data_IF_329666691511
#
_entry.id   IF_329666691511
#
_cell.length_a   1.000
_cell.length_b   1.000
_cell.length_c   1.000
_cell.angle_alpha   90.00
_cell.angle_beta   90.00
_cell.angle_gamma   90.00
#
_symmetry.space_group_name_H-M   'P 1'
#
loop_
_entity.id
_entity.type
_entity.pdbx_description
1 polymer ?
#
# COMPACT_ATOMS: atom_id res chain seq x y z
N UNK A 1 36.54 -20.09 1.73
CA UNK A 1 35.59 -21.66 1.29
C UNK A 1 34.34 -21.04 1.97
N UNK A 2 33.69 -21.41 0.56
CA UNK A 2 32.24 -21.16 0.42
C UNK A 2 31.47 -21.93 0.95
N UNK A 3 30.66 -22.15 1.80
CA UNK A 3 29.96 -23.24 2.65
C UNK A 3 28.95 -23.58 1.60
N UNK A 4 29.00 -25.12 0.99
CA UNK A 4 27.98 -25.61 0.26
C UNK A 4 26.50 -25.10 0.57
N UNK A 5 25.62 -25.08 -0.51
CA UNK A 5 23.92 -24.54 -0.09
C UNK A 5 23.51 -25.46 1.10
N UNK A 6 23.76 -26.70 0.77
CA UNK A 6 23.27 -28.14 1.65
C UNK A 6 23.75 -27.77 3.23
N UNK A 7 24.97 -27.19 3.21
CA UNK A 7 25.64 -27.19 4.48
C UNK A 7 24.99 -25.55 5.14
N UNK A 8 24.88 -24.43 4.63
CA UNK A 8 23.80 -23.74 5.00
C UNK A 8 22.84 -23.50 5.52
N UNK A 9 21.97 -24.55 4.45
CA UNK A 9 20.58 -25.03 4.89
C UNK A 9 20.42 -25.87 6.17
N UNK A 10 21.40 -26.97 6.28
CA UNK A 10 21.52 -27.51 7.81
C UNK A 10 21.99 -26.59 8.68
N UNK A 11 22.79 -25.69 8.90
CA UNK A 11 22.87 -24.67 9.51
C UNK A 11 21.63 -23.94 10.29
N UNK A 12 20.67 -23.32 9.19
CA UNK A 12 19.77 -22.36 9.17
C UNK A 12 18.83 -23.85 10.26
N UNK A 13 18.56 -25.15 9.43
CA UNK A 13 18.01 -26.00 10.16
C UNK A 13 17.96 -26.05 11.87
N UNK A 14 19.07 -26.18 12.10
CA UNK A 14 19.55 -26.25 13.50
C UNK A 14 19.65 -24.83 14.13
N UNK A 15 18.43 -24.17 14.14
CA UNK A 15 17.76 -22.97 15.08
C UNK A 15 16.47 -22.74 14.68
N UNK A 16 15.89 -24.33 14.60
CA UNK A 16 14.96 -23.98 14.56
C UNK A 16 13.75 -24.20 16.17
N UNK A 17 13.61 -22.45 16.14
CA UNK A 17 12.83 -22.21 16.95
C UNK A 17 11.44 -21.30 16.68
N UNK A 18 11.10 -21.62 15.68
CA UNK A 18 9.95 -20.98 14.77
C UNK A 18 9.16 -21.72 13.71
N UNK A 19 9.22 -23.00 13.24
CA UNK A 19 8.91 -23.86 12.38
C UNK A 19 9.39 -23.14 11.04
N UNK A 20 11.06 -22.40 10.64
CA UNK A 20 11.30 -22.10 9.71
C UNK A 20 11.77 -23.03 8.43
N UNK A 21 12.36 -24.32 9.05
CA UNK A 21 12.57 -25.45 8.24
C UNK A 21 11.12 -26.26 7.59
N UNK A 22 10.08 -26.45 8.31
CA UNK A 22 8.99 -26.41 7.11
C UNK A 22 8.47 -25.89 6.32
N UNK A 23 8.85 -24.55 6.52
CA UNK A 23 8.35 -22.90 5.53
C UNK A 23 9.46 -23.44 4.25
N UNK A 24 11.03 -23.81 4.56
CA UNK A 24 11.97 -23.91 3.59
C UNK A 24 11.46 -25.11 3.11
N UNK A 25 11.37 -26.33 3.22
CA UNK A 25 10.53 -27.53 2.95
C UNK A 25 9.41 -26.95 1.94
N UNK A 26 8.64 -26.56 2.26
CA UNK A 26 7.19 -26.25 1.75
C UNK A 26 7.49 -25.55 0.36
N UNK A 27 8.38 -24.28 0.47
CA UNK A 27 9.01 -23.99 -0.75
C UNK A 27 9.81 -24.56 -1.74
N UNK A 28 10.29 -25.18 -1.27
CA UNK A 28 11.26 -26.07 -1.84
C UNK A 28 10.36 -27.70 -3.14
N UNK A 29 9.04 -28.09 -2.52
CA UNK A 29 8.46 -28.50 -2.65
C UNK A 29 7.52 -27.79 -3.82
N UNK A 30 7.00 -26.67 -3.57
CA UNK A 30 6.22 -25.79 -4.22
C UNK A 30 7.27 -25.41 -5.53
N UNK A 31 8.00 -24.96 -5.47
CA UNK A 31 9.04 -24.52 -6.29
C UNK A 31 9.29 -25.52 -7.47
N UNK A 32 9.60 -26.71 -7.13
CA UNK A 32 9.89 -28.02 -7.70
C UNK A 32 8.33 -28.43 -8.48
N UNK A 33 7.49 -28.53 -7.93
CA UNK A 33 6.19 -28.10 -8.42
C UNK A 33 6.01 -27.05 -9.73
N UNK A 34 6.64 -26.19 -9.60
CA UNK A 34 6.40 -25.10 -10.58
C UNK A 34 4.87 -24.37 -10.21
N UNK A 35 4.65 -24.36 -9.11
CA UNK A 35 3.12 -24.15 -8.26
C UNK A 35 3.96 -22.49 -7.84
N UNK A 36 4.06 -21.67 -8.81
CA UNK A 36 5.19 -20.37 -8.67
C UNK A 36 4.12 -19.28 -7.26
N UNK A 37 2.86 -19.43 -7.53
CA UNK A 37 2.08 -18.57 -6.84
C UNK A 37 2.23 -18.84 -5.31
N UNK A 38 1.90 -20.13 -5.02
CA UNK A 38 2.06 -20.88 -3.72
C UNK A 38 3.71 -20.84 -3.14
N UNK A 39 4.49 -20.87 -3.97
CA UNK A 39 6.23 -20.77 -3.58
C UNK A 39 6.02 -19.30 -3.09
N UNK A 40 5.93 -18.30 -3.56
CA UNK A 40 5.67 -16.46 -3.41
C UNK A 40 5.01 -16.86 -2.32
N UNK A 41 3.49 -17.19 -1.88
CA UNK A 41 3.17 -17.27 -0.48
C UNK A 41 4.15 -17.41 0.55
N UNK A 42 4.95 -18.98 0.39
CA UNK A 42 5.78 -19.63 1.35
C UNK A 42 6.90 -18.94 1.39
N UNK A 43 7.16 -18.05 0.45
CA UNK A 43 8.39 -16.90 0.46
C UNK A 43 8.36 -15.49 1.47
N UNK A 44 7.11 -15.16 1.07
CA UNK A 44 6.60 -14.34 2.17
C UNK A 44 6.74 -14.78 3.60
N UNK A 45 5.80 -15.91 4.40
CA UNK A 45 5.67 -16.55 5.02
C UNK A 45 7.52 -17.10 5.91
N UNK A 46 8.50 -17.35 5.08
CA UNK A 46 9.68 -17.56 5.48
C UNK A 46 10.16 -16.08 5.90
N UNK A 47 9.40 -14.86 5.31
CA UNK A 47 10.41 -13.39 5.62
C UNK A 47 9.95 -12.94 7.07
N UNK A 48 8.84 -13.48 7.15
CA UNK A 48 7.40 -13.28 8.38
C UNK A 48 8.58 -14.18 9.46
N UNK A 49 8.33 -14.97 9.00
CA UNK A 49 8.90 -16.03 10.28
C UNK A 49 10.34 -15.73 10.67
N UNK A 50 11.46 -15.49 9.78
CA UNK A 50 13.04 -15.07 9.87
C UNK A 50 13.07 -13.50 10.62
N UNK A 51 12.38 -12.74 10.68
CA UNK A 51 12.18 -11.24 10.87
C UNK A 51 11.69 -11.58 12.33
N UNK A 52 10.48 -12.42 12.37
CA UNK A 52 10.06 -12.89 14.40
C UNK A 52 8.57 -11.65 13.60
N UNK A 53 8.18 -10.87 12.78
CA UNK A 53 7.00 -10.25 12.48
C UNK A 53 5.64 -10.96 12.38
N UNK A 54 5.45 -12.32 12.68
CA UNK A 54 4.10 -13.24 12.29
C UNK A 54 3.05 -12.57 12.98
N UNK A 55 2.88 -12.33 14.40
CA UNK A 55 2.11 -11.56 14.88
C UNK A 55 1.62 -10.54 14.81
N UNK A 56 2.49 -9.23 14.43
CA UNK A 56 2.56 -8.09 14.40
C UNK A 56 1.86 -7.83 12.69
N UNK A 57 2.09 -8.34 12.10
CA UNK A 57 1.61 -8.50 10.45
C UNK A 57 2.43 -7.37 9.67
N UNK A 58 3.10 -7.10 9.73
CA UNK A 58 3.96 -6.05 9.07
C UNK A 58 5.22 -6.15 9.10
N UNK A 59 5.87 -5.89 7.88
CA UNK A 59 7.57 -6.01 7.87
C UNK A 59 8.00 -4.02 7.47
N UNK A 60 8.37 -3.72 9.11
CA UNK A 60 9.58 -2.38 9.24
C UNK A 60 10.60 -2.52 8.47
N UNK A 61 11.18 -1.45 7.74
CA UNK A 61 12.41 -1.34 7.33
C UNK A 61 13.75 -1.74 8.01
N UNK A 62 13.44 -1.44 9.67
CA UNK A 62 14.23 -1.81 10.21
C UNK A 62 14.34 -3.77 11.24
N UNK A 63 13.04 -4.06 10.73
CA UNK A 63 12.98 -5.63 10.66
C UNK A 63 13.96 -6.17 9.36
N UNK A 64 13.85 -5.47 8.03
CA UNK A 64 14.17 -5.68 6.99
C UNK A 64 16.02 -6.11 7.01
N UNK A 65 16.37 -4.98 7.60
CA UNK A 65 18.30 -5.05 7.73
C UNK A 65 18.96 -5.66 8.67
N UNK A 66 18.07 -5.99 10.01
CA UNK A 66 17.81 -7.49 10.90
C UNK A 66 17.74 -8.96 9.98
N UNK A 67 17.63 -8.84 8.91
CA UNK A 67 17.28 -10.12 7.80
C UNK A 67 18.77 -10.77 7.77
N UNK A 68 19.38 -11.58 8.03
CA UNK A 68 20.43 -12.47 7.70
C UNK A 68 20.99 -12.55 6.27
N UNK A 69 22.37 -12.62 5.78
CA UNK A 69 22.31 -12.70 4.39
C UNK A 69 22.19 -14.02 4.28
N UNK A 70 22.14 -15.17 5.28
CA UNK A 70 22.18 -16.72 4.66
C UNK A 70 20.49 -16.97 4.57
N UNK A 71 19.72 -16.44 5.00
CA UNK A 71 18.56 -16.51 5.00
C UNK A 71 17.98 -16.70 3.54
N UNK A 72 18.09 -14.77 3.26
CA UNK A 72 17.56 -14.26 1.81
C UNK A 72 18.21 -15.19 0.84
N UNK A 73 19.92 -15.35 0.69
CA UNK A 73 20.81 -16.05 0.01
C UNK A 73 19.88 -17.43 -0.54
N UNK A 74 19.57 -18.31 0.58
CA UNK A 74 19.32 -19.89 0.56
C UNK A 74 17.55 -19.73 -0.11
N UNK A 75 16.93 -18.76 0.37
CA UNK A 75 15.80 -18.05 -1.02
C UNK A 75 16.04 -17.79 -2.14
N UNK A 76 16.97 -16.59 -2.56
CA UNK A 76 17.41 -16.57 -3.48
C UNK A 76 17.95 -18.12 -4.67
N UNK A 77 18.95 -18.70 -3.84
CA UNK A 77 19.25 -20.06 -4.33
C UNK A 77 18.25 -20.42 -4.86
N UNK A 78 16.91 -21.43 -4.04
CA UNK A 78 15.96 -21.68 -4.30
C UNK A 78 14.88 -21.39 -5.74
N UNK A 79 14.87 -20.07 -6.07
CA UNK A 79 13.86 -19.53 -6.70
C UNK A 79 14.88 -19.70 -8.04
N UNK A 80 16.42 -19.27 -8.29
CA UNK A 80 17.18 -19.29 -9.22
C UNK A 80 16.98 -20.64 -9.90
N UNK A 81 17.56 -21.63 -8.87
CA UNK A 81 17.73 -23.00 -9.61
C UNK A 81 16.48 -23.78 -10.33
N UNK A 82 15.22 -23.67 -9.44
CA UNK A 82 14.12 -24.25 -10.31
C UNK A 82 13.07 -23.30 -11.30
N UNK A 83 13.94 -22.12 -11.72
CA UNK A 83 13.63 -21.24 -12.53
C UNK A 83 14.63 -20.79 -13.93
N UNK A 84 15.82 -21.98 -13.67
CA UNK A 84 16.92 -21.37 -14.63
C UNK A 84 17.26 -20.52 -14.81
N UNK A 85 17.34 -19.46 -13.48
CA UNK A 85 17.61 -18.12 -13.42
C UNK A 85 16.83 -17.14 -13.94
N UNK A 86 15.15 -17.66 -14.05
CA UNK A 86 14.32 -16.39 -14.83
C UNK A 86 13.99 -16.12 -13.77
N UNK A 87 13.91 -16.31 -11.95
CA UNK A 87 13.28 -15.96 -11.33
C UNK A 87 14.32 -15.42 -9.82
N UNK A 88 14.22 -14.76 -9.07
CA UNK A 88 15.07 -14.64 -8.20
C UNK A 88 15.52 -12.90 -7.27
N UNK A 89 15.79 -13.14 -5.78
CA UNK A 89 15.53 -11.67 -5.89
C UNK A 89 17.80 -10.81 -5.83
N UNK A 90 18.40 -11.81 -6.77
CA UNK A 90 19.85 -11.56 -7.09
C UNK A 90 19.64 -10.86 -8.85
N UNK A 91 18.45 -11.66 -9.21
CA UNK A 91 17.44 -11.39 -10.76
C UNK A 91 17.19 -9.47 -10.51
N UNK A 92 16.30 -9.30 -9.44
CA UNK A 92 15.61 -8.61 -9.35
C UNK A 92 16.60 -7.13 -8.97
N UNK A 93 18.03 -7.76 -8.56
CA UNK A 93 18.76 -6.57 -8.05
C UNK A 93 19.80 -6.46 -8.74
N UNK A 94 20.04 -6.82 -9.68
CA UNK A 94 20.60 -6.74 -11.05
C UNK A 94 19.77 -5.42 -12.09
N UNK A 95 18.56 -6.30 -11.94
CA UNK A 95 17.85 -4.98 -12.80
C UNK A 95 17.71 -4.07 -11.86
N UNK A 96 17.51 -3.95 -10.70
CA UNK A 96 17.72 -2.45 -10.32
C UNK A 96 19.08 -2.05 -10.18
N UNK A 97 20.18 -2.21 -10.17
CA UNK A 97 21.49 -1.83 -10.35
C UNK A 97 21.19 -1.31 -11.60
N UNK A 98 20.99 -1.56 -12.84
CA UNK A 98 20.93 -0.71 -14.00
C UNK A 98 19.74 0.48 -14.26
N UNK A 99 19.22 0.38 -13.90
CA UNK A 99 17.94 0.98 -14.13
C UNK A 99 17.33 1.78 -12.69
N UNK A 100 17.06 3.12 -12.67
CA UNK A 100 16.24 3.68 -11.52
C UNK A 100 14.99 2.68 -11.13
N UNK A 101 14.66 3.20 -10.21
CA UNK A 101 13.53 2.51 -9.25
C UNK A 101 11.62 2.00 -10.08
N UNK A 102 11.61 3.24 -10.69
CA UNK A 102 10.33 3.35 -11.21
C UNK A 102 10.49 2.08 -12.75
N UNK A 103 11.39 2.22 -13.64
CA UNK A 103 11.83 1.56 -14.55
C UNK A 103 11.85 -0.22 -14.20
N UNK A 104 12.59 -0.43 -13.21
CA UNK A 104 12.64 -1.59 -12.34
C UNK A 104 11.14 -2.10 -11.97
N UNK A 105 10.92 -1.24 -11.33
CA UNK A 105 9.22 -1.92 -11.16
C UNK A 105 8.27 -2.12 -12.23
N UNK A 106 8.95 -1.88 -13.11
CA UNK A 106 7.47 -1.51 -14.68
C UNK A 106 8.04 -2.75 -15.29
N UNK A 107 9.70 -2.81 -15.38
CA UNK A 107 10.70 -4.11 -15.84
C UNK A 107 10.18 -5.60 -15.47
N UNK A 108 9.97 -5.91 -14.29
CA UNK A 108 9.61 -6.64 -13.37
C UNK A 108 8.46 -7.07 -13.66
N UNK A 109 7.25 -6.30 -14.13
CA UNK A 109 5.79 -6.33 -14.67
C UNK A 109 5.15 -6.18 -13.39
N UNK A 110 5.19 -5.38 -11.94
CA UNK A 110 4.95 -5.41 -11.28
C UNK A 110 4.12 -3.78 -11.24
N UNK A 111 4.31 -3.05 -12.01
CA UNK A 111 3.36 -1.68 -12.57
C UNK A 111 2.80 -1.89 -14.10
N UNK A 112 1.77 -1.78 -14.08
CA UNK A 112 1.00 -1.33 -15.28
C UNK A 112 -0.01 -0.16 -15.32
N UNK A 113 0.60 0.62 -16.19
CA UNK A 113 -0.02 1.51 -16.79
C UNK A 113 -0.58 2.88 -15.17
N UNK A 114 0.89 2.72 -14.62
CA UNK A 114 1.11 3.86 -13.52
C UNK A 114 0.73 3.36 -12.24
N UNK A 115 -0.14 2.29 -12.11
CA UNK A 115 -0.71 1.53 -10.88
C UNK A 115 0.39 0.17 -10.42
N UNK A 116 0.20 -0.01 -9.35
CA UNK A 116 0.62 -1.13 -8.74
C UNK A 116 -0.59 -2.32 -9.33
N UNK A 117 0.10 -3.46 -9.67
CA UNK A 117 -0.82 -4.69 -10.05
C UNK A 117 -1.12 -5.06 -8.98
N UNK A 118 -2.28 -5.66 -8.63
CA UNK A 118 -2.96 -6.56 -7.55
C UNK A 118 -2.02 -8.08 -7.51
N UNK A 119 -2.21 -8.66 -6.47
CA UNK A 119 -1.55 -9.83 -6.29
C UNK A 119 -1.62 -10.88 -6.99
N UNK A 120 -3.38 -11.11 -7.32
CA UNK A 120 -4.67 -11.55 -8.33
C UNK A 120 -4.19 -11.70 -9.41
N UNK A 121 -3.63 -10.57 -9.84
CA UNK A 121 -3.40 -10.07 -11.23
C UNK A 121 -1.85 -10.54 -11.94
N UNK A 122 -1.66 -10.76 -10.61
CA UNK A 122 0.09 -11.38 -11.59
C UNK A 122 -0.10 -12.55 -12.20
N UNK A 123 1.65 -12.44 -12.88
CA UNK A 123 1.75 -13.74 -14.01
C UNK A 123 2.49 -15.03 -13.16
N UNK A 124 1.93 -15.89 -12.61
CA UNK A 124 2.57 -16.83 -11.69
C UNK A 124 2.65 -18.24 -12.67
N UNK A 125 3.48 -17.71 -13.75
CA UNK A 125 4.29 -18.88 -15.18
C UNK A 125 5.25 -18.00 -15.46
N UNK A 126 5.89 -19.25 -16.05
CA UNK A 126 7.15 -18.67 -16.98
C UNK A 126 7.50 -17.79 -17.72
N UNK A 127 5.88 -17.48 -18.15
CA UNK A 127 6.07 -16.23 -19.42
C UNK A 127 6.31 -15.05 -18.71
N UNK A 128 6.14 -14.75 -17.58
CA UNK A 128 6.20 -13.59 -16.49
C UNK A 128 7.39 -12.50 -17.10
N UNK A 129 8.03 -11.60 -16.41
CA UNK A 129 9.29 -11.01 -17.14
C UNK A 129 9.79 -11.51 -16.30
N UNK A 130 11.57 -11.22 -16.77
CA UNK A 130 12.50 -11.87 -15.76
C UNK A 130 12.98 -10.76 -14.83
N UNK A 131 12.66 -11.83 -13.40
CA UNK A 131 12.67 -11.84 -12.38
C UNK A 131 11.40 -10.98 -11.33
N UNK A 132 10.50 -11.13 -12.10
CA UNK A 132 8.86 -10.84 -11.68
C UNK A 132 8.62 -11.35 -10.14
N UNK A 133 9.08 -12.76 -10.08
CA UNK A 133 9.20 -13.41 -8.76
C UNK A 133 10.37 -13.56 -8.01
N UNK A 134 10.74 -13.39 -6.89
CA UNK A 134 9.64 -13.36 -5.75
C UNK A 134 9.00 -11.67 -5.87
N UNK A 135 7.42 -11.74 -5.51
CA UNK A 135 6.80 -10.42 -5.59
C UNK A 135 7.03 -9.89 -4.78
N UNK A 136 7.94 -8.42 -4.86
CA UNK A 136 8.46 -7.86 -3.18
C UNK A 136 7.42 -6.43 -3.01
N UNK A 137 6.06 -6.29 -3.81
CA UNK A 137 5.10 -4.95 -3.47
C UNK A 137 4.41 -5.01 -2.76
N UNK A 138 3.08 -4.45 -3.16
CA UNK A 138 2.28 -4.27 -2.26
C UNK A 138 1.84 -5.06 -1.00
N UNK A 139 1.52 -6.38 -1.79
CA UNK A 139 0.99 -7.73 -0.53
C UNK A 139 2.48 -8.02 -0.09
N UNK A 140 2.89 -7.76 -0.19
CA UNK A 140 4.54 -9.02 0.36
C UNK A 140 4.28 -8.27 1.65
N UNK A 141 4.30 -6.80 2.08
CA UNK A 141 5.30 -6.24 3.45
C UNK A 141 4.05 -5.87 4.40
N UNK A 142 3.02 -7.08 3.89
CA UNK A 142 1.83 -7.59 5.23
C UNK A 142 1.50 -8.70 5.39
N UNK A 143 1.15 -9.18 6.39
CA UNK A 143 0.96 -10.38 6.96
C UNK A 143 -0.67 -10.57 6.11
N UNK A 144 -1.10 -11.65 5.52
CA UNK A 144 -2.29 -12.24 5.90
C UNK A 144 -2.66 -12.35 6.95
N UNK A 145 -4.03 -11.96 7.18
CA UNK A 145 -4.08 -11.78 8.98
C UNK A 145 -4.47 -13.23 8.38
N UNK A 146 -3.74 -14.02 9.37
CA UNK A 146 -4.02 -15.50 9.99
C UNK A 146 -5.70 -15.55 10.50
N UNK A 147 -6.63 -16.04 10.53
CA UNK A 147 -7.79 -16.03 10.72
C UNK A 147 -7.32 -16.63 12.03
N UNK A 148 -7.69 -16.09 13.53
CA UNK A 148 -7.20 -17.18 14.46
C UNK A 148 -7.82 -17.88 14.23
N UNK A 149 -7.48 -19.08 14.69
CA UNK A 149 -7.99 -20.79 14.61
C UNK A 149 -9.53 -20.48 15.23
N UNK A 150 -10.55 -20.90 14.97
CA UNK A 150 -11.54 -20.67 15.20
C UNK A 150 -11.89 -19.80 16.65
N UNK A 151 -12.13 -18.28 16.77
CA UNK A 151 -12.21 -18.01 18.08
C UNK A 151 -12.82 -19.11 19.10
N UNK A 152 -12.78 -19.84 20.26
CA UNK A 152 -13.60 -20.70 20.68
C UNK A 152 -14.82 -20.42 20.86
N UNK A 153 -16.21 -21.32 20.27
CA UNK A 153 -17.41 -21.09 20.38
C UNK A 153 -17.61 -20.42 21.78
N UNK A 154 -17.38 -19.13 22.52
CA UNK A 154 -18.42 -18.33 23.16
C UNK A 154 -19.52 -18.49 23.21
N UNK A 155 -20.33 -19.56 23.64
CA UNK A 155 -21.94 -19.24 23.53
C UNK A 155 -22.44 -17.51 23.56
N UNK A 156 -22.54 -16.88 22.53
CA UNK A 156 -22.72 -15.95 22.44
C UNK A 156 -23.76 -15.10 23.88
N UNK A 157 -22.93 -14.39 24.50
CA UNK A 157 -23.54 -14.17 25.98
C UNK A 157 -24.86 -14.05 26.13
N UNK A 158 -25.49 -14.63 26.80
CA UNK A 158 -26.70 -14.99 26.93
C UNK A 158 -27.19 -13.28 27.28
N UNK A 159 -27.56 -12.27 26.57
CA UNK A 159 -27.68 -10.64 26.21
C UNK A 159 -28.61 -10.97 27.28
N UNK A 160 -29.00 -9.92 28.39
CA UNK A 160 -29.32 -9.40 29.43
C UNK A 160 -30.85 -9.17 29.12
N UNK A 161 -32.02 -9.62 28.92
CA UNK A 161 -33.60 -9.24 28.31
C UNK A 161 -33.87 -8.12 27.94
N UNK A 162 -33.43 -7.32 28.47
CA UNK A 162 -33.74 -5.55 28.41
C UNK A 162 -32.56 -4.46 28.36
N UNK A 163 -32.79 -3.78 27.38
CA UNK A 163 -31.90 -2.89 26.73
C UNK A 163 -31.08 -1.94 28.14
N UNK A 164 -32.20 -1.44 29.24
CA UNK A 164 -31.46 -0.95 30.38
C UNK A 164 -30.17 -1.14 31.32
N UNK A 165 -30.57 -2.86 31.26
CA UNK A 165 -28.99 -3.35 32.17
C UNK A 165 -27.56 -3.10 31.38
N UNK A 166 -27.87 -2.92 29.71
CA UNK A 166 -26.55 -3.29 29.64
C UNK A 166 -25.75 -1.55 29.37
N UNK A 167 -25.99 -0.44 29.43
CA UNK A 167 -25.61 0.80 29.40
C UNK A 167 -25.01 1.21 31.23
N UNK A 168 -25.93 0.13 32.22
CA UNK A 168 -25.63 1.05 33.40
C UNK A 168 -24.75 0.19 33.92
N UNK A 169 -23.43 -1.28 33.53
CA UNK A 169 -22.62 -1.81 33.54
C UNK A 169 -21.56 -1.22 33.03
N UNK A 170 -21.68 -0.38 32.13
CA UNK A 170 -20.41 -0.39 30.98
C UNK A 170 -20.89 1.37 31.40
N UNK A 171 -20.65 2.32 31.66
CA UNK A 171 -21.03 3.33 31.02
C UNK A 171 -20.13 3.78 30.12
N UNK A 172 -21.23 4.67 29.15
CA UNK A 172 -19.77 4.62 27.94
C UNK A 172 -18.55 5.46 28.41
N UNK A 173 -17.61 5.39 27.48
CA UNK A 173 -16.46 5.97 27.95
C UNK A 173 -16.77 7.52 26.88
N UNK A 174 -16.92 8.82 27.87
CA UNK A 174 -17.14 9.96 27.63
C UNK A 174 -15.99 10.30 26.78
N UNK A 175 -16.72 10.53 25.61
CA UNK A 175 -15.75 10.68 24.07
C UNK A 175 -15.63 12.24 24.48
N UNK A 176 -13.95 12.19 24.76
CA UNK A 176 -13.00 13.33 24.71
C UNK A 176 -13.62 14.18 24.27
N UNK A 177 -13.98 15.80 24.82
CA UNK A 177 -14.30 16.88 23.49
C UNK A 177 -13.10 17.34 23.09
N UNK A 178 -13.67 16.87 21.70
CA UNK A 178 -12.62 17.08 20.55
C UNK A 178 -11.41 16.32 20.14
N UNK A 179 -12.20 14.37 20.17
CA UNK A 179 -11.97 13.43 19.24
C UNK A 179 -12.01 13.30 18.12
N UNK A 180 -11.03 12.83 16.92
CA UNK A 180 -10.91 12.73 15.84
C UNK A 180 -12.24 12.76 14.98
N UNK A 181 -13.31 11.60 15.91
CA UNK A 181 -14.52 10.72 15.25
C UNK A 181 -15.48 11.81 15.82
N UNK A 182 -15.44 13.07 16.89
CA UNK A 182 -16.46 14.53 16.61
C UNK A 182 -15.69 15.37 15.46
N UNK A 183 -14.48 15.57 15.33
CA UNK A 183 -14.24 16.49 13.95
C UNK A 183 -14.68 15.77 12.97
N UNK A 184 -14.45 14.46 12.27
CA UNK A 184 -14.87 13.88 11.37
C UNK A 184 -16.74 13.86 11.28
N UNK A 185 -17.08 13.40 11.97
CA UNK A 185 -18.80 13.63 12.30
C UNK A 185 -18.97 14.85 11.94
N UNK A 186 -18.28 16.57 12.57
CA UNK A 186 -18.64 17.82 12.21
C UNK A 186 -18.12 17.84 10.95
N UNK A 187 -17.16 17.70 10.38
CA UNK A 187 -16.59 17.50 9.18
C UNK A 187 -17.58 17.13 7.95
N UNK A 188 -18.42 15.93 7.94
CA UNK A 188 -19.45 14.88 7.19
C UNK A 188 -20.49 16.04 7.52
N UNK A 189 -21.06 16.24 8.67
CA UNK A 189 -22.40 17.37 8.38
C UNK A 189 -21.92 18.57 7.79
N UNK A 190 -20.63 19.04 7.77
CA UNK A 190 -20.50 20.04 7.35
C UNK A 190 -20.56 20.24 5.89
N UNK A 191 -20.03 19.27 5.44
CA UNK A 191 -19.78 18.57 4.03
C UNK A 191 -21.44 18.38 3.17
N UNK A 192 -21.95 17.66 4.13
CA UNK A 192 -23.96 17.31 3.76
C UNK A 192 -23.86 18.60 3.55
N UNK A 193 -24.14 19.76 4.34
CA UNK A 193 -24.53 20.99 4.26
C UNK A 193 -24.05 22.05 2.89
N UNK A 194 -22.60 21.33 2.39
CA UNK A 194 -22.08 22.19 1.42
C UNK A 194 -22.24 21.52 -0.12
N UNK A 195 -23.11 20.49 0.32
CA UNK A 195 -23.29 19.22 -1.01
C UNK A 195 -24.29 20.23 -2.23
N UNK A 196 -23.42 20.05 -3.32
CA UNK A 196 -23.89 21.23 -4.23
C UNK A 196 -25.08 20.46 -5.03
N UNK A 197 -26.00 21.01 -5.59
CA UNK A 197 -27.15 20.04 -6.37
C UNK A 197 -26.20 20.02 -7.49
N UNK A 198 -27.57 18.96 -8.39
CA UNK A 198 -26.77 18.06 -9.65
C UNK A 198 -26.37 18.89 -10.63
N UNK A 199 -27.00 20.16 -10.97
CA UNK A 199 -26.71 21.47 -11.81
C UNK A 199 -25.43 22.08 -11.46
N UNK A 200 -24.81 22.27 -10.35
CA UNK A 200 -23.73 22.81 -9.62
C UNK A 200 -22.57 21.93 -10.28
N UNK A 201 -22.58 20.35 -10.07
CA UNK A 201 -21.65 19.52 -10.41
C UNK A 201 -21.46 19.29 -12.23
N UNK A 202 -22.72 19.56 -12.69
CA UNK A 202 -22.36 19.68 -14.40
C UNK A 202 -21.78 21.13 -14.73
N UNK A 203 -22.04 22.23 -14.32
CA UNK A 203 -21.53 23.21 -14.39
C UNK A 203 -20.24 23.12 -14.28
N UNK A 204 -19.55 22.47 -12.83
CA UNK A 204 -18.04 22.32 -12.84
C UNK A 204 -17.43 21.49 -13.79
N UNK A 205 -18.21 20.47 -14.06
CA UNK A 205 -17.39 19.41 -15.28
C UNK A 205 -17.55 19.98 -16.37
N UNK A 206 -18.53 20.75 -16.69
CA UNK A 206 -18.79 21.61 -17.89
C UNK A 206 -16.99 22.64 -18.35
N UNK A 207 -16.16 23.15 -17.15
CA UNK A 207 -15.51 23.63 -17.07
C UNK A 207 -14.36 22.47 -16.70
N UNK A 208 -14.01 22.45 -18.05
CA UNK A 208 -12.34 21.66 -17.95
C UNK A 208 -11.51 21.92 -17.27
N UNK A 209 -11.22 22.15 -15.89
CA UNK A 209 -10.03 22.29 -15.07
C UNK A 209 -8.75 21.41 -15.17
N UNK A 210 -8.06 21.52 -16.60
CA UNK A 210 -6.83 20.95 -16.72
C UNK A 210 -5.79 21.07 -15.82
N UNK A 211 -4.97 20.29 -15.53
CA UNK A 211 -3.83 20.17 -14.30
C UNK A 211 -3.06 21.16 -14.72
N UNK A 212 -2.02 22.30 -14.00
CA UNK A 212 -1.44 22.57 -14.46
C UNK A 212 -0.12 22.10 -14.60
N UNK A 213 1.23 22.40 -15.77
CA UNK A 213 1.96 21.38 -16.35
C UNK A 213 2.74 21.34 -15.11
N UNK A 214 3.34 20.23 -14.60
CA UNK A 214 4.55 19.12 -13.88
C UNK A 214 5.77 20.14 -14.64
N UNK A 215 6.41 21.76 -14.29
CA UNK A 215 7.42 22.07 -14.73
C UNK A 215 7.96 22.99 -13.67
N UNK A 216 8.97 22.85 -12.77
CA UNK A 216 9.86 23.60 -11.86
C UNK A 216 10.22 24.64 -12.55
N UNK A 217 9.66 25.76 -12.02
CA UNK A 217 10.12 27.22 -11.82
C UNK A 217 9.31 27.78 -10.69
N UNK A 218 9.92 29.13 -10.30
CA UNK A 218 9.06 29.59 -9.16
C UNK A 218 8.43 30.47 -9.72
N UNK A 219 7.21 30.91 -10.18
CA UNK A 219 6.32 31.97 -10.69
C UNK A 219 5.02 31.83 -12.05
N UNK A 220 4.27 32.20 -11.54
CA UNK A 220 2.77 32.36 -12.25
C UNK A 220 1.76 31.03 -12.27
N UNK A 221 0.77 31.45 -11.35
CA UNK A 221 -0.26 30.34 -11.28
C UNK A 221 -1.05 30.69 -12.55
N UNK A 222 -1.63 30.30 -13.49
CA UNK A 222 -2.67 29.96 -13.78
C UNK A 222 -3.79 30.61 -13.49
N UNK A 223 -4.39 31.82 -14.27
CA UNK A 223 -5.65 32.07 -13.24
C UNK A 223 -6.48 32.09 -13.95
N UNK A 224 -6.46 31.19 -15.42
CA UNK A 224 -7.65 31.06 -16.41
C UNK A 224 -8.79 30.51 -15.90
N UNK A 225 -8.74 29.30 -15.13
CA UNK A 225 -10.34 28.69 -14.82
C UNK A 225 -10.56 29.96 -13.73
N UNK A 226 -10.23 30.16 -12.91
CA UNK A 226 -10.99 31.07 -11.97
C UNK A 226 -11.59 32.23 -12.21
N UNK A 227 -10.92 32.77 -13.29
CA UNK A 227 -11.22 33.80 -14.00
C UNK A 227 -12.70 33.54 -15.12
N UNK A 228 -12.68 32.69 -15.61
CA UNK A 228 -13.84 32.02 -16.17
C UNK A 228 -14.99 31.47 -15.79
N UNK A 229 -14.85 31.17 -14.07
CA UNK A 229 -15.91 30.52 -13.37
C UNK A 229 -16.54 32.06 -12.40
N UNK A 230 -15.41 32.75 -12.52
CA UNK A 230 -16.27 34.32 -12.08
C UNK A 230 -16.82 35.20 -13.30
N UNK A 231 -16.99 34.44 -14.15
CA UNK A 231 -17.53 35.42 -15.59
C UNK A 231 -18.74 34.86 -15.75
N UNK A 232 -18.81 33.72 -15.44
CA UNK A 232 -19.96 33.06 -15.65
C UNK A 232 -20.99 33.12 -14.50
N UNK A 233 -20.56 33.56 -13.38
CA UNK A 233 -21.35 33.42 -12.31
C UNK A 233 -21.85 34.55 -12.20
N UNK A 234 -20.90 36.02 -12.90
CA UNK A 234 -21.05 37.28 -12.79
C UNK A 234 -22.42 37.40 -13.87
N UNK A 235 -22.66 36.43 -15.13
CA UNK A 235 -23.68 36.15 -15.81
C UNK A 235 -24.80 35.99 -15.59
N UNK A 236 -24.92 34.74 -14.50
CA UNK A 236 -26.21 34.53 -13.47
C UNK A 236 -26.49 35.27 -12.51
N UNK A 237 -25.31 35.79 -12.14
CA UNK A 237 -26.01 36.84 -11.06
C UNK A 237 -26.52 38.07 -11.47
N UNK A 238 -27.07 38.68 -12.98
CA UNK A 238 -28.06 39.65 -13.71
C UNK A 238 -28.99 39.37 -12.87
N UNK A 239 -29.36 39.01 -12.56
CA UNK A 239 -31.24 38.24 -12.43
C UNK A 239 -31.48 37.71 -10.45
N UNK A 240 -30.24 38.18 -9.24
CA UNK A 240 -30.13 37.68 -8.21
C UNK A 240 -29.33 38.84 -7.63
N UNK A 241 -29.81 38.91 -6.09
CA UNK A 241 -29.10 39.75 -5.78
C UNK A 241 -27.59 39.78 -5.24
N UNK A 242 -26.75 41.11 -5.22
CA UNK A 242 -25.47 41.10 -5.16
C UNK A 242 -24.64 40.15 -3.71
N UNK A 243 -25.36 40.33 -2.97
CA UNK A 243 -24.91 39.13 -1.83
C UNK A 243 -25.18 37.56 -2.22
N UNK A 244 -26.15 36.98 -2.94
CA UNK A 244 -25.93 35.60 -3.12
C UNK A 244 -25.05 35.66 -4.09
N UNK A 245 -24.62 36.08 -5.50
CA UNK A 245 -23.46 35.97 -5.72
C UNK A 245 -22.04 36.38 -5.17
N UNK A 246 -21.84 37.03 -3.95
CA UNK A 246 -20.61 37.12 -2.99
C UNK A 246 -21.07 35.98 -2.94
N UNK A 247 -21.93 35.50 -2.02
CA UNK A 247 -22.03 34.16 -1.17
C UNK A 247 -21.93 33.22 -1.89
N UNK A 248 -21.42 32.85 -3.58
CA UNK A 248 -21.50 31.35 -4.38
C UNK A 248 -20.20 31.79 -4.85
N UNK A 249 -19.91 32.76 -4.96
CA UNK A 249 -18.16 32.48 -5.53
C UNK A 249 -17.52 32.44 -4.29
N UNK A 250 -17.96 32.68 -2.91
CA UNK A 250 -17.14 32.06 -1.73
C UNK A 250 -17.11 30.52 -1.02
N UNK A 251 -18.60 30.25 -1.82
CA UNK A 251 -18.17 29.05 -1.60
C UNK A 251 -18.09 27.91 -2.40
N UNK A 252 -17.59 28.41 -4.00
CA UNK A 252 -16.75 27.87 -4.84
C UNK A 252 -15.60 27.27 -4.89
N UNK A 253 -15.25 28.95 -4.17
CA UNK A 253 -13.40 29.02 -4.12
C UNK A 253 -13.27 27.85 -2.79
N UNK A 254 -14.28 28.05 -1.52
CA UNK A 254 -14.21 27.15 -0.31
C UNK A 254 -13.76 25.57 -1.15
N UNK A 255 -15.42 25.16 -1.82
CA UNK A 255 -15.42 23.54 -2.25
C UNK A 255 -13.82 23.94 -3.47
N UNK A 256 -13.61 24.58 -4.36
CA UNK A 256 -11.72 24.60 -5.11
C UNK A 256 -11.10 23.91 -4.33
N UNK A 257 -10.98 25.21 -2.93
CA UNK A 257 -9.46 24.64 -2.31
C UNK A 257 -9.72 23.44 -1.51
N UNK A 258 -11.04 22.72 -1.51
CA UNK A 258 -11.34 21.72 -0.48
C UNK A 258 -10.82 20.33 -1.13
N UNK A 259 -10.99 20.65 -2.68
CA UNK A 259 -11.04 19.44 -3.52
C UNK A 259 -9.38 19.45 -3.59
N UNK A 260 -8.96 20.45 -4.06
CA UNK A 260 -6.98 20.31 -3.90
C UNK A 260 -6.55 20.05 -2.96
N UNK A 261 -6.97 20.10 -1.45
CA UNK A 261 -6.37 19.76 -0.40
C UNK A 261 -6.72 18.33 -0.27
N UNK A 262 -7.91 17.53 -0.81
CA UNK A 262 -8.06 16.48 -0.54
C UNK A 262 -7.17 15.33 -1.96
N UNK A 263 -6.99 15.82 -3.01
CA UNK A 263 -5.93 15.67 -3.73
C UNK A 263 -4.53 15.42 -3.52
N UNK A 264 -4.23 17.05 -2.88
CA UNK A 264 -3.04 17.09 -2.51
C UNK A 264 -2.47 15.62 -1.47
N UNK A 265 -3.58 15.96 -0.38
CA UNK A 265 -3.46 14.41 0.79
C UNK A 265 -3.76 12.92 -0.08
N UNK A 266 -3.94 12.89 -0.71
CA UNK A 266 -4.20 11.41 -1.77
C UNK A 266 -2.68 11.40 -2.05
N UNK A 267 -2.35 12.33 -2.88
CA UNK A 267 -0.74 12.17 -3.73
C UNK A 267 0.50 12.24 -2.46
N UNK A 268 0.49 12.96 -1.87
CA UNK A 268 1.40 13.07 -0.30
C UNK A 268 1.25 11.32 0.26
N UNK A 269 0.25 11.18 0.11
CA UNK A 269 -0.38 9.61 0.83
C UNK A 269 0.71 8.39 -0.07
N UNK A 270 0.42 8.48 -1.23
CA UNK A 270 0.62 7.42 -2.20
C UNK A 270 2.34 7.94 -2.53
N UNK A 271 2.65 8.92 -2.77
CA UNK A 271 4.08 9.28 -2.43
C UNK A 271 4.95 8.81 -1.65
N UNK A 272 4.34 8.74 -0.13
CA UNK A 272 4.62 8.26 1.20
C UNK A 272 4.93 6.97 0.93
N UNK A 273 3.61 5.74 0.62
CA UNK A 273 3.88 4.57 0.37
C UNK A 273 4.62 4.04 -0.61
N UNK A 274 4.88 4.79 -1.87
CA UNK A 274 5.61 4.67 -2.70
C UNK A 274 7.49 4.57 -2.27
N UNK A 275 7.63 5.32 -1.37
CA UNK A 275 8.81 5.66 -0.92
C UNK A 275 9.12 4.58 -0.01
N UNK A 276 8.22 4.00 1.46
CA UNK A 276 8.43 3.15 2.08
C UNK A 276 8.28 1.32 1.27
N UNK A 277 7.94 1.29 0.52
CA UNK A 277 7.90 0.22 -0.44
C UNK A 277 9.38 0.24 -1.50
N UNK A 278 9.69 1.00 -2.02
CA UNK A 278 11.55 1.54 -2.45
C UNK A 278 11.99 0.93 -1.23
N UNK A 279 11.84 1.68 -0.11
CA UNK A 279 12.92 1.70 0.97
C UNK A 279 12.69 0.16 1.18
N UNK A 280 11.95 -0.78 1.65
CA UNK A 280 11.94 -2.38 1.85
C UNK A 280 12.44 -2.91 0.62
N UNK A 281 11.79 -2.70 -0.43
CA UNK A 281 12.66 -3.68 -1.91
C UNK A 281 14.57 -3.26 -1.42
N UNK A 282 14.54 -2.06 -1.34
CA UNK A 282 15.89 -1.89 -1.80
C UNK A 282 16.98 -2.52 -1.23
N UNK A 283 16.05 -1.94 0.64
CA UNK A 283 16.68 -3.17 1.90
C UNK A 283 17.42 -4.57 1.88
N UNK A 284 16.00 -5.19 1.35
CA UNK A 284 15.82 -6.50 1.19
C UNK A 284 16.81 -6.67 -0.10
N UNK A 285 16.67 -6.58 -0.85
CA UNK A 285 18.14 -6.59 -2.01
C UNK A 285 19.52 -6.14 -1.62
N UNK A 286 19.55 -5.54 -0.75
CA UNK A 286 20.65 -5.26 -0.13
C UNK A 286 21.58 -6.10 1.12
N UNK A 287 20.42 -7.09 1.17
CA UNK A 287 20.86 -8.18 2.47
C UNK A 287 21.75 -9.45 1.59
N UNK A 288 21.93 -9.42 -0.06
CA UNK A 288 22.69 -9.98 -0.88
C UNK A 288 23.79 -9.53 -1.04
N UNK A 289 24.03 -8.29 -0.37
CA UNK A 289 25.95 -7.54 -1.36
C UNK A 289 26.97 -7.79 -0.07
N UNK A 290 26.34 -8.66 1.26
CA UNK A 290 27.67 -9.15 1.83
C UNK A 290 28.39 -10.18 1.22
N UNK A 291 28.16 -10.53 0.15
CA UNK A 291 28.94 -11.46 -0.63
C UNK A 291 30.11 -10.48 -1.08
N UNK A 292 31.22 -10.30 0.04
CA UNK A 292 32.40 -9.83 -0.16
C UNK A 292 33.40 -10.28 0.70
#
# INVERSE_FOLDING_TARGET
MAKGIRELVQELWQRDERGVKEAYEQLKKELAAKEWRKADEATKDIVFKISGQEQTGSLTAEDIKNLRFQDIYVIDKLWSEHSNGHFGLSVQKRILQQKNYESFVTDLGWRVDGSWSEYENLDFTLNAPLGHLPYCGVHFWKAVPSVPPESPTIPYYRLPRTFDSFYNRYPPYRIPPNSYWQQEKQKRELLDKLKPSSEFEQLLNSLSLSPPPTNNRPGGASGGGLIALMAAMVKSARAAAPWVVGAAVVIVLVYAGYKAYEQYQEDKNRQEKENDFKIKVEGLLSRLDSIR
#
